data_IF_159996704252
#
_entry.id   IF_159996704252
#
_cell.length_a   1.000
_cell.length_b   1.000
_cell.length_c   1.000
_cell.angle_alpha   90.00
_cell.angle_beta   90.00
_cell.angle_gamma   90.00
#
_symmetry.space_group_name_H-M   'P 1'
#
loop_
_entity.id
_entity.type
_entity.pdbx_description
1 polymer ?
#
# COMPACT_ATOMS: atom_id res chain seq x y z
N UNK A 1 4.40 8.83 40.48
CA UNK A 1 5.35 8.73 38.80
C UNK A 1 4.26 7.63 37.63
N UNK A 2 3.79 6.60 38.10
CA UNK A 2 3.16 6.03 37.32
C UNK A 2 1.90 6.08 36.14
N UNK A 3 1.13 7.49 37.37
CA UNK A 3 0.00 7.91 36.04
C UNK A 3 0.32 8.87 34.90
N UNK A 4 1.70 9.19 35.09
CA UNK A 4 2.23 10.74 34.56
C UNK A 4 2.40 9.74 33.05
N UNK A 5 2.82 8.50 33.16
CA UNK A 5 3.64 7.85 32.19
C UNK A 5 2.57 7.17 30.96
N UNK A 6 1.18 6.79 31.83
CA UNK A 6 0.74 6.27 30.36
C UNK A 6 -0.02 7.27 29.76
N UNK A 7 -0.29 8.68 30.72
CA UNK A 7 -0.73 9.51 29.84
C UNK A 7 0.28 10.11 28.60
N UNK A 8 1.42 10.05 28.58
CA UNK A 8 2.37 10.21 27.60
C UNK A 8 2.17 9.31 26.66
N UNK A 9 1.98 7.98 26.84
CA UNK A 9 1.52 6.97 26.07
C UNK A 9 0.51 6.93 25.04
N UNK A 10 -0.37 7.15 26.20
CA UNK A 10 -1.67 7.42 24.97
C UNK A 10 -2.06 8.62 24.30
N UNK A 11 -1.48 9.68 24.68
CA UNK A 11 -0.66 10.29 23.63
C UNK A 11 0.12 10.60 22.98
N UNK A 12 1.07 10.05 22.99
CA UNK A 12 2.24 9.25 21.46
C UNK A 12 1.32 7.82 20.56
N UNK A 13 0.25 7.27 21.12
CA UNK A 13 -0.32 6.60 20.39
C UNK A 13 -1.52 7.52 19.36
N UNK A 14 -1.95 8.25 19.84
CA UNK A 14 -3.16 9.32 19.42
C UNK A 14 -2.21 10.16 18.60
N UNK A 15 -1.06 10.79 18.33
CA UNK A 15 -0.06 11.34 17.45
C UNK A 15 0.03 10.31 16.24
N UNK A 16 0.55 9.30 16.48
CA UNK A 16 0.77 7.96 15.58
C UNK A 16 -0.47 8.22 14.55
N UNK A 17 -2.13 7.60 15.70
CA UNK A 17 -3.28 7.75 15.12
C UNK A 17 -3.16 8.53 13.63
N UNK A 18 -2.96 9.80 14.20
CA UNK A 18 -3.34 11.35 13.64
C UNK A 18 -2.46 11.40 12.33
N UNK A 19 -1.22 10.94 12.79
CA UNK A 19 -0.39 11.22 11.44
C UNK A 19 -0.51 9.89 10.10
N UNK A 20 -1.05 8.93 10.79
CA UNK A 20 -1.69 7.80 9.75
C UNK A 20 -2.71 8.08 8.93
N UNK A 21 -3.98 9.18 9.55
CA UNK A 21 -5.57 9.44 9.24
C UNK A 21 -4.72 10.54 7.89
N UNK A 22 -3.87 11.49 8.62
CA UNK A 22 -3.08 12.61 7.68
C UNK A 22 -2.49 12.45 6.07
N UNK A 23 -1.24 10.95 6.67
CA UNK A 23 -0.90 10.62 5.66
C UNK A 23 -2.21 9.53 4.44
N UNK A 24 -2.88 9.12 4.70
CA UNK A 24 -4.19 9.38 4.33
C UNK A 24 -4.74 10.18 3.43
N UNK A 25 -5.08 10.96 3.85
CA UNK A 25 -6.14 11.99 2.96
C UNK A 25 -5.38 12.70 2.67
N UNK A 26 -3.53 12.86 2.57
CA UNK A 26 -3.02 13.42 1.77
C UNK A 26 -2.85 12.56 0.34
N UNK A 27 -2.65 11.59 0.85
CA UNK A 27 -1.49 10.61 -0.51
C UNK A 27 -2.67 9.78 -1.45
N UNK A 28 -4.13 9.72 -0.55
CA UNK A 28 -4.99 8.49 -1.01
C UNK A 28 -6.51 9.31 -1.49
N UNK A 29 -7.10 10.50 -0.33
CA UNK A 29 -8.47 10.80 -1.23
C UNK A 29 -7.60 12.18 -1.60
N UNK A 30 -6.68 12.52 -1.36
CA UNK A 30 -6.93 14.26 -1.93
C UNK A 30 -6.27 14.27 -3.52
N UNK A 31 -4.98 12.92 -3.91
CA UNK A 31 -4.68 12.43 -5.02
C UNK A 31 -5.48 11.94 -5.78
N UNK A 32 -6.60 11.13 -5.17
CA UNK A 32 -7.83 10.49 -5.74
C UNK A 32 -8.86 11.40 -6.47
N UNK A 33 -9.19 12.39 -5.62
CA UNK A 33 -9.87 13.52 -6.16
C UNK A 33 -9.56 14.19 -7.20
N UNK A 34 -8.02 14.94 -7.11
CA UNK A 34 -7.20 15.71 -8.06
C UNK A 34 -6.67 15.01 -9.04
N UNK A 35 -6.69 14.12 -9.32
CA UNK A 35 -6.21 13.02 -10.41
C UNK A 35 -7.37 11.81 -11.09
N UNK A 36 -8.44 11.76 -10.19
CA UNK A 36 -9.57 11.42 -10.96
C UNK A 36 -10.33 11.98 -11.95
N UNK A 37 -10.26 13.40 -12.07
CA UNK A 37 -11.02 14.14 -12.95
C UNK A 37 -10.01 14.30 -14.25
N UNK A 38 -8.98 13.90 -14.55
CA UNK A 38 -7.77 13.89 -15.21
C UNK A 38 -7.89 12.91 -16.13
N UNK A 39 -8.63 12.81 -17.56
CA UNK A 39 -9.02 11.71 -18.67
C UNK A 39 -7.48 11.49 -18.92
N UNK A 40 -7.50 10.07 -19.54
CA UNK A 40 -5.70 9.84 -19.76
C UNK A 40 -6.17 8.67 -20.73
N UNK A 41 -5.65 8.98 -22.04
CA UNK A 41 -5.07 8.73 -23.43
C UNK A 41 -5.25 6.76 -23.20
N UNK A 42 -4.18 6.61 -22.47
CA UNK A 42 -3.92 5.27 -22.11
C UNK A 42 -4.65 4.55 -21.01
N UNK A 43 -5.87 3.11 -21.67
CA UNK A 43 -6.33 2.61 -20.69
C UNK A 43 -5.47 1.16 -20.64
N UNK A 44 -4.84 0.86 -19.36
CA UNK A 44 -4.48 -0.92 -19.12
C UNK A 44 -5.58 -1.56 -19.18
N UNK A 45 -5.31 -2.69 -20.06
CA UNK A 45 -6.00 -3.78 -20.11
C UNK A 45 -5.89 -4.58 -19.35
N UNK A 46 -7.07 -5.36 -18.89
CA UNK A 46 -7.03 -6.13 -17.50
C UNK A 46 -6.44 -7.96 -18.05
N UNK A 47 -6.59 -8.13 -19.43
CA UNK A 47 -6.56 -9.48 -19.92
C UNK A 47 -4.53 -9.35 -20.18
N UNK A 48 -4.52 -8.07 -20.78
CA UNK A 48 -2.61 -7.65 -20.67
C UNK A 48 -2.46 -8.45 -19.35
N UNK A 49 -2.70 -7.74 -18.26
CA UNK A 49 -1.99 -7.78 -16.59
C UNK A 49 -2.56 -9.38 -16.52
N UNK A 50 -3.28 -9.92 -16.72
CA UNK A 50 -3.78 -11.13 -16.34
C UNK A 50 -2.52 -12.47 -17.02
N UNK A 51 -2.44 -12.06 -18.50
CA UNK A 51 -1.45 -13.01 -19.58
C UNK A 51 -0.08 -12.70 -18.82
N UNK A 52 0.24 -11.12 -18.47
CA UNK A 52 1.60 -11.41 -18.26
C UNK A 52 1.88 -11.84 -16.81
N UNK A 53 1.04 -12.47 -15.99
CA UNK A 53 1.18 -12.90 -14.39
C UNK A 53 1.28 -14.81 -15.08
N UNK A 54 0.08 -14.75 -15.90
CA UNK A 54 -0.08 -16.30 -15.99
C UNK A 54 1.40 -16.78 -16.83
N UNK A 55 1.95 -15.68 -17.57
CA UNK A 55 2.96 -16.18 -18.07
C UNK A 55 4.08 -16.51 -17.05
N UNK A 56 4.47 -15.27 -16.31
CA UNK A 56 5.44 -15.24 -15.14
C UNK A 56 5.24 -16.85 -14.25
N UNK A 57 3.76 -16.80 -13.87
CA UNK A 57 4.27 -18.06 -12.50
C UNK A 57 3.78 -19.22 -12.74
N UNK A 58 3.27 -18.99 -14.55
CA UNK A 58 3.01 -20.71 -15.06
C UNK A 58 1.72 -21.32 -14.73
N UNK A 59 0.41 -20.20 -13.98
CA UNK A 59 -0.82 -20.66 -13.22
C UNK A 59 -1.87 -19.92 -13.72
N UNK A 60 -3.10 -20.46 -14.01
CA UNK A 60 -4.38 -19.96 -14.33
C UNK A 60 -4.54 -18.76 -13.13
N UNK A 61 -4.67 -17.64 -13.40
CA UNK A 61 -4.72 -16.58 -11.96
C UNK A 61 -6.12 -15.75 -12.77
N UNK A 62 -7.28 -15.59 -11.61
CA UNK A 62 -8.33 -14.82 -12.05
C UNK A 62 -8.14 -13.75 -11.82
N UNK A 63 -9.09 -12.71 -11.91
CA UNK A 63 -8.95 -11.04 -11.85
C UNK A 63 -10.13 -10.92 -11.08
N UNK A 64 -10.25 -10.66 -9.55
CA UNK A 64 -11.10 -10.23 -8.36
C UNK A 64 -11.31 -8.41 -8.77
N UNK A 65 -12.55 -8.57 -9.18
CA UNK A 65 -13.02 -6.81 -9.39
C UNK A 65 -13.61 -6.58 -7.76
N UNK A 66 -13.25 -5.23 -7.11
CA UNK A 66 -13.15 -5.07 -5.71
C UNK A 66 -13.05 -3.49 -5.43
N UNK A 67 -13.98 -3.23 -4.45
CA UNK A 67 -14.93 -1.82 -3.83
C UNK A 67 -13.22 -1.15 -3.49
N UNK A 68 -12.64 -2.07 -2.59
CA UNK A 68 -11.59 -1.23 -1.74
C UNK A 68 -10.53 -1.82 -1.51
N UNK A 69 -9.84 -1.12 -0.71
CA UNK A 69 -8.23 -1.47 -0.88
C UNK A 69 -7.81 -2.75 -0.47
N UNK A 70 -6.69 -3.76 -0.55
CA UNK A 70 -6.39 -4.94 -0.07
C UNK A 70 -4.59 -4.77 0.69
N UNK A 71 -4.52 -5.21 1.95
CA UNK A 71 -3.14 -5.70 2.69
C UNK A 71 -2.34 -6.45 1.50
N UNK A 72 -3.01 -7.64 0.53
CA UNK A 72 -2.99 -8.55 0.08
C UNK A 72 -3.20 -8.48 -1.45
N UNK A 73 -2.91 -7.95 -2.14
CA UNK A 73 -3.65 -8.07 -3.71
C UNK A 73 -3.39 -8.72 -4.39
N UNK A 74 -2.25 -9.92 -3.74
CA UNK A 74 -2.07 -11.36 -4.99
C UNK A 74 -2.35 -12.32 -4.11
N UNK A 75 -3.29 -13.16 -4.24
CA UNK A 75 -3.55 -14.22 -3.46
C UNK A 75 -2.73 -15.32 -4.49
N UNK A 76 -1.53 -15.91 -4.08
CA UNK A 76 -0.76 -16.80 -4.91
C UNK A 76 -1.49 -18.50 -4.38
N UNK A 77 -1.99 -18.66 -3.71
CA UNK A 77 -2.98 -19.93 -3.49
C UNK A 77 -3.84 -20.38 -4.08
N UNK A 78 -4.89 -18.91 -3.98
CA UNK A 78 -6.07 -18.91 -4.52
C UNK A 78 -6.18 -18.69 -6.00
N UNK A 79 -4.80 -18.44 -6.56
CA UNK A 79 -4.78 -17.91 -7.99
C UNK A 79 -5.74 -16.24 -8.23
N UNK A 80 -5.81 -16.01 -7.53
CA UNK A 80 -6.35 -14.59 -7.24
C UNK A 80 -5.71 -13.52 -7.15
N UNK A 81 -5.89 -12.41 -8.86
CA UNK A 81 -5.64 -10.92 -8.48
C UNK A 81 -6.58 -9.92 -8.17
N UNK A 82 -6.54 -9.72 -6.98
CA UNK A 82 -7.50 -8.33 -6.65
C UNK A 82 -7.11 -6.86 -6.76
N UNK A 83 -8.11 -6.24 -8.18
CA UNK A 83 -7.70 -4.85 -8.67
C UNK A 83 -9.14 -4.15 -8.07
N UNK A 84 -8.85 -2.94 -7.28
CA UNK A 84 -9.95 -1.67 -7.34
C UNK A 84 -10.87 -1.39 -8.42
N UNK A 85 -11.86 -1.48 -8.33
CA UNK A 85 -12.79 -1.29 -9.83
C UNK A 85 -12.49 0.19 -10.33
N UNK A 86 -12.39 0.98 -9.39
CA UNK A 86 -11.59 2.93 -9.76
C UNK A 86 -10.22 2.70 -10.17
N UNK A 87 -9.60 1.52 -9.91
CA UNK A 87 -8.20 1.89 -11.23
C UNK A 87 -8.57 1.27 -12.80
N UNK A 88 -9.47 0.78 -13.20
CA UNK A 88 -10.16 0.45 -14.51
C UNK A 88 -10.44 1.77 -15.00
N UNK A 89 -11.01 3.06 -14.24
CA UNK A 89 -11.47 4.21 -14.84
C UNK A 89 -10.08 4.98 -15.87
N UNK A 90 -10.81 5.33 -16.82
CA UNK A 90 -9.35 6.42 -17.44
C UNK A 90 -9.11 7.71 -17.34
N UNK A 91 -8.67 7.53 -16.41
CA UNK A 91 -8.03 8.97 -15.68
C UNK A 91 -6.95 7.93 -14.87
N UNK A 92 -5.85 9.75 -14.88
CA UNK A 92 -4.54 9.33 -13.85
C UNK A 92 -4.29 8.77 -13.00
N UNK A 93 -5.03 9.03 -11.76
CA UNK A 93 -4.52 7.95 -10.80
C UNK A 93 -4.87 6.85 -11.00
N UNK A 94 -5.98 6.14 -11.78
CA UNK A 94 -6.44 4.53 -11.95
C UNK A 94 -5.08 3.89 -12.97
N UNK A 95 -5.12 4.68 -14.18
CA UNK A 95 -3.89 3.83 -14.87
C UNK A 95 -2.66 3.91 -14.27
N UNK A 96 -1.95 5.00 -13.57
CA UNK A 96 -0.71 4.86 -13.06
C UNK A 96 -0.87 4.26 -11.67
N UNK A 97 -1.85 4.00 -11.16
CA UNK A 97 -2.00 2.76 -9.71
C UNK A 97 -1.72 1.38 -10.44
N UNK A 98 -2.46 1.37 -11.57
CA UNK A 98 -2.64 -0.30 -12.46
C UNK A 98 -1.46 -0.73 -12.38
N UNK A 99 -0.71 0.33 -13.66
CA UNK A 99 0.25 0.40 -14.14
C UNK A 99 1.72 -0.09 -13.17
N UNK A 100 1.67 0.90 -11.92
CA UNK A 100 2.87 0.36 -10.98
C UNK A 100 2.38 -0.82 -10.29
N UNK A 101 1.10 -1.26 -9.83
CA UNK A 101 1.07 -2.41 -9.78
C UNK A 101 1.23 -3.36 -10.36
N UNK A 102 0.79 -4.02 -11.67
CA UNK A 102 1.64 -4.40 -12.75
C UNK A 102 3.00 -4.68 -12.92
N UNK A 103 3.73 -3.35 -12.47
CA UNK A 103 5.45 -3.68 -12.66
C UNK A 103 5.65 -3.71 -11.70
N UNK A 104 5.15 -3.35 -10.28
CA UNK A 104 5.88 -4.05 -8.94
C UNK A 104 5.59 -5.69 -9.05
N UNK A 105 4.46 -5.99 -9.09
CA UNK A 105 4.30 -7.48 -8.86
C UNK A 105 4.76 -8.34 -9.82
N UNK A 106 5.07 -7.97 -10.87
CA UNK A 106 5.54 -8.59 -12.07
C UNK A 106 7.85 -8.84 -11.90
N UNK A 107 8.04 -7.56 -11.14
CA UNK A 107 9.31 -7.74 -10.67
C UNK A 107 9.21 -8.84 -9.21
N UNK A 108 8.46 -9.42 -7.91
CA UNK A 108 8.79 -9.71 -7.42
C UNK A 108 8.67 -11.56 -7.60
N UNK A 109 9.47 -12.17 -6.98
CA UNK A 109 8.95 -13.70 -6.79
C UNK A 109 8.08 -13.95 -5.78
N UNK A 110 7.53 -15.55 -5.86
CA UNK A 110 5.95 -16.05 -4.64
C UNK A 110 7.16 -15.69 -3.81
N UNK A 111 8.40 -16.51 -3.48
CA UNK A 111 9.34 -16.47 -2.06
C UNK A 111 9.24 -14.58 -1.43
N UNK A 112 9.69 -13.53 -2.44
CA UNK A 112 9.98 -12.14 -2.20
C UNK A 112 8.31 -11.48 -1.51
N UNK A 113 7.21 -12.30 -2.40
CA UNK A 113 5.52 -12.04 -1.75
C UNK A 113 5.18 -12.25 -0.38
N UNK A 114 5.80 -14.06 0.31
CA UNK A 114 5.63 -14.18 1.12
C UNK A 114 6.98 -13.08 1.95
N UNK A 115 8.13 -12.99 1.88
CA UNK A 115 8.77 -12.23 2.80
C UNK A 115 8.73 -10.68 3.04
N UNK A 116 7.53 -10.56 1.73
CA UNK A 116 6.83 -9.12 2.36
C UNK A 116 5.99 -9.17 3.24
N UNK A 117 5.02 -10.56 3.36
CA UNK A 117 3.55 -10.73 3.83
C UNK A 117 4.57 -10.53 5.48
N UNK A 118 5.38 -11.76 5.46
CA UNK A 118 6.00 -12.09 6.71
C UNK A 118 6.65 -10.57 7.66
N UNK A 119 7.32 -10.01 7.17
CA UNK A 119 7.84 -8.49 7.35
C UNK A 119 6.20 -7.47 8.05
N UNK A 120 5.47 -7.29 7.01
CA UNK A 120 4.02 -6.60 7.55
C UNK A 120 3.91 -7.40 8.69
N UNK A 121 3.41 -8.31 8.95
CA UNK A 121 3.14 -8.82 10.00
C UNK A 121 3.46 -9.09 11.50
N UNK A 122 5.08 -9.11 11.20
CA UNK A 122 5.96 -8.82 11.96
C UNK A 122 6.25 -7.66 12.86
N UNK A 123 6.25 -6.46 11.88
CA UNK A 123 6.19 -4.89 12.38
C UNK A 123 4.55 -4.74 13.12
N UNK A 124 3.11 -5.40 12.34
CA UNK A 124 2.35 -5.28 13.08
C UNK A 124 2.52 -5.58 14.47
N UNK A 125 2.80 -7.01 14.61
CA UNK A 125 2.75 -7.56 16.04
C UNK A 125 3.45 -6.78 16.91
N UNK A 126 4.59 -6.64 16.44
CA UNK A 126 5.89 -5.64 17.19
C UNK A 126 5.56 -4.45 17.55
N UNK A 127 5.23 -3.71 16.71
CA UNK A 127 4.47 -1.98 17.04
C UNK A 127 3.06 -2.65 17.68
N UNK A 128 2.34 -3.23 17.79
CA UNK A 128 1.35 -3.21 18.72
C UNK A 128 1.99 -3.94 20.19
N UNK A 129 2.70 -4.46 20.06
CA UNK A 129 2.95 -5.28 21.50
C UNK A 129 4.25 -4.04 22.29
N UNK A 130 4.69 -3.71 21.47
CA UNK A 130 5.25 -1.76 22.38
C UNK A 130 4.63 -1.11 22.52
N UNK A 131 3.07 -0.76 22.04
CA UNK A 131 2.62 0.15 22.71
C UNK A 131 1.32 -1.14 23.76
N UNK A 132 1.74 -1.95 23.89
CA UNK A 132 1.08 -2.87 25.18
C UNK A 132 1.65 -2.94 26.42
N UNK A 133 2.63 -3.14 26.19
CA UNK A 133 3.84 -3.46 27.06
C UNK A 133 4.19 -2.05 27.64
N UNK A 134 4.25 -0.43 26.98
CA UNK A 134 3.99 0.82 27.52
C UNK A 134 2.75 0.67 28.10
N UNK A 135 2.20 0.67 28.14
CA UNK A 135 0.55 0.64 28.94
C UNK A 135 0.72 0.01 30.08
N UNK A 136 0.79 -1.78 30.21
CA UNK A 136 1.49 -2.24 31.28
C UNK A 136 2.64 -1.68 32.09
N UNK A 137 3.16 -0.64 31.64
CA UNK A 137 4.36 -0.15 32.40
C UNK A 137 5.37 -0.36 32.06
N UNK A 138 5.70 -1.79 31.07
CA UNK A 138 6.74 -2.55 31.28
C UNK A 138 7.85 -1.76 29.99
N UNK A 139 8.57 -0.45 30.26
CA UNK A 139 8.88 0.13 29.35
C UNK A 139 10.08 -0.36 28.69
N UNK A 140 11.01 -1.05 28.74
CA UNK A 140 12.03 -1.52 28.78
C UNK A 140 11.40 -2.28 27.43
N UNK A 141 11.03 -3.05 27.66
CA UNK A 141 10.19 -4.66 26.78
C UNK A 141 9.64 -3.76 25.39
N UNK A 142 8.77 -2.85 26.00
CA UNK A 142 8.14 -2.08 25.22
C UNK A 142 9.43 -1.35 23.74
N UNK A 143 10.32 -0.73 24.49
CA UNK A 143 11.43 -0.14 23.95
C UNK A 143 11.70 -1.26 22.93
N UNK A 144 12.45 -2.24 23.70
CA UNK A 144 13.06 -3.48 22.50
C UNK A 144 11.91 -3.73 21.32
N UNK A 145 10.70 -3.62 21.58
CA UNK A 145 9.89 -4.30 20.53
C UNK A 145 9.32 -3.09 19.20
N UNK A 146 9.57 -2.01 19.88
CA UNK A 146 9.69 -0.39 19.01
C UNK A 146 11.05 -0.21 18.13
N UNK A 147 11.89 -0.71 18.63
CA UNK A 147 13.56 -0.99 17.89
C UNK A 147 13.08 -2.42 16.63
N UNK A 148 12.65 -3.01 17.11
CA UNK A 148 12.07 -4.31 16.66
C UNK A 148 11.64 -3.58 15.38
N UNK A 149 10.31 -2.82 15.99
CA UNK A 149 9.40 -2.10 14.52
C UNK A 149 9.77 -1.60 13.71
N UNK A 150 11.12 -0.81 13.65
CA UNK A 150 11.72 0.14 13.00
C UNK A 150 12.81 -0.58 12.37
N UNK A 151 13.30 -2.00 13.03
CA UNK A 151 14.41 -2.84 12.32
C UNK A 151 13.60 -3.44 10.99
N UNK A 152 12.45 -3.96 11.31
CA UNK A 152 11.93 -4.48 10.32
C UNK A 152 11.50 -3.92 9.46
N UNK A 153 11.02 -2.54 9.16
CA UNK A 153 10.95 -1.45 8.51
C UNK A 153 12.22 -1.30 7.53
N UNK A 154 13.13 -1.12 8.10
CA UNK A 154 14.34 -0.95 7.81
C UNK A 154 14.79 -2.09 6.77
N UNK A 155 14.36 -3.43 7.34
CA UNK A 155 14.87 -4.47 6.23
C UNK A 155 14.01 -4.68 5.44
N UNK A 156 12.64 -4.38 5.34
CA UNK A 156 11.81 -4.49 4.50
C UNK A 156 11.76 -3.22 3.33
N UNK A 157 12.74 -2.18 3.64
CA UNK A 157 13.20 -1.60 2.37
C UNK A 157 14.58 -1.98 2.46
N UNK A 158 15.09 -2.22 2.50
CA UNK A 158 16.43 -2.89 1.93
C UNK A 158 16.42 -3.85 1.10
N UNK A 159 16.01 -4.92 1.05
CA UNK A 159 15.06 -6.42 0.20
C UNK A 159 14.33 -5.71 -0.78
N UNK A 160 13.34 -4.82 -0.76
CA UNK A 160 12.78 -4.60 -1.63
C UNK A 160 12.98 -3.04 -2.63
N UNK A 161 14.02 -2.56 -2.23
CA UNK A 161 14.50 -0.75 -2.94
C UNK A 161 14.64 -1.30 -4.32
N UNK A 162 15.50 -2.29 -4.77
CA UNK A 162 15.57 -2.84 -5.96
C UNK A 162 14.36 -2.66 -6.74
N UNK A 163 13.15 -3.34 -6.22
CA UNK A 163 11.87 -3.71 -6.64
C UNK A 163 11.11 -2.51 -7.05
N UNK A 164 10.93 -1.22 -5.75
CA UNK A 164 10.34 -0.18 -5.32
C UNK A 164 11.13 0.54 -7.22
N UNK A 165 12.90 0.83 -7.08
CA UNK A 165 13.15 1.77 -7.90
C UNK A 165 12.99 0.98 -9.49
N UNK A 166 13.01 -0.36 -9.54
CA UNK A 166 12.45 -0.55 -11.13
C UNK A 166 11.28 -0.84 -11.75
N UNK A 167 10.50 -0.69 -10.39
CA UNK A 167 8.90 -0.78 -10.78
C UNK A 167 8.54 0.95 -11.27
N UNK A 168 9.27 2.15 -10.73
CA UNK A 168 9.13 2.98 -11.03
C UNK A 168 9.63 3.14 -12.25
N UNK A 169 10.67 3.26 -12.69
CA UNK A 169 11.59 3.64 -13.70
C UNK A 169 10.63 2.60 -15.06
N UNK A 170 10.25 1.14 -14.72
CA UNK A 170 9.66 0.90 -15.52
C UNK A 170 8.26 1.62 -16.47
N UNK A 171 7.45 1.83 -15.40
CA UNK A 171 6.63 2.47 -15.17
C UNK A 171 6.28 3.87 -16.05
N UNK A 172 7.36 4.94 -15.66
CA UNK A 172 7.81 5.70 -16.35
C UNK A 172 8.34 5.77 -17.74
N UNK A 173 8.84 4.74 -17.67
CA UNK A 173 9.15 4.78 -19.61
C UNK A 173 8.23 4.56 -20.10
N UNK A 174 7.18 3.48 -19.77
CA UNK A 174 6.13 3.22 -21.05
C UNK A 174 5.31 4.40 -20.73
N UNK A 175 4.99 5.14 -19.40
CA UNK A 175 4.37 6.22 -19.48
C UNK A 175 4.81 7.48 -20.70
N UNK A 176 6.18 7.79 -20.56
CA UNK A 176 6.41 8.52 -21.26
C UNK A 176 6.35 7.78 -22.77
N UNK A 177 6.53 6.87 -23.24
CA UNK A 177 6.90 6.30 -24.42
C UNK A 177 4.99 6.20 -25.34
N UNK A 178 3.88 6.82 -24.15
CA UNK A 178 3.03 6.01 -24.71
C UNK A 178 1.71 7.29 -24.93
N UNK A 179 2.14 8.48 -24.00
CA UNK A 179 1.63 10.08 -23.72
C UNK A 179 2.44 10.85 -24.72
N UNK A 180 1.54 11.66 -24.87
CA UNK A 180 1.93 13.08 -25.59
C UNK A 180 2.27 13.60 -24.10
N UNK A 181 3.34 14.96 -24.63
CA UNK A 181 3.91 15.99 -23.65
C UNK A 181 2.93 16.56 -22.70
N UNK A 182 2.14 17.38 -22.49
CA UNK A 182 1.54 17.25 -21.99
C UNK A 182 0.49 16.73 -21.11
N UNK A 183 0.08 15.55 -21.14
CA UNK A 183 -0.60 14.61 -20.60
C UNK A 183 0.82 13.98 -19.78
N UNK A 184 1.96 13.68 -20.38
CA UNK A 184 2.88 13.13 -19.64
C UNK A 184 3.24 14.05 -18.10
N UNK A 185 2.91 15.16 -18.71
CA UNK A 185 3.09 16.10 -17.95
C UNK A 185 2.28 16.36 -16.69
N UNK A 186 1.12 15.58 -16.39
CA UNK A 186 0.17 16.07 -15.43
C UNK A 186 0.29 14.39 -14.58
N UNK A 187 0.46 14.10 -15.47
CA UNK A 187 0.99 12.26 -15.03
C UNK A 187 2.25 11.50 -14.51
N UNK A 188 3.16 12.58 -14.47
CA UNK A 188 4.27 12.79 -14.42
C UNK A 188 4.07 13.43 -12.93
N UNK A 189 3.28 14.26 -12.60
CA UNK A 189 3.77 14.61 -11.03
C UNK A 189 2.83 14.07 -10.44
N UNK A 190 1.50 12.84 -10.77
CA UNK A 190 1.33 12.22 -10.10
C UNK A 190 2.31 11.19 -9.51
N UNK A 191 3.34 10.63 -10.52
CA UNK A 191 3.73 9.22 -10.88
C UNK A 191 4.92 9.82 -9.38
N UNK A 192 5.38 10.98 -9.53
CA UNK A 192 6.36 11.45 -8.13
C UNK A 192 5.50 10.55 -6.53
N UNK A 193 5.21 10.83 -6.64
CA UNK A 193 3.94 10.18 -4.97
C UNK A 193 4.16 8.26 -5.25
N UNK A 194 4.58 7.82 -6.21
CA UNK A 194 5.07 6.56 -6.00
C UNK A 194 6.12 6.23 -5.64
N UNK A 195 7.45 7.02 -5.76
CA UNK A 195 8.26 6.95 -4.61
C UNK A 195 7.69 6.56 -3.06
N UNK A 196 6.98 7.10 -2.54
CA UNK A 196 6.37 6.56 -1.04
C UNK A 196 5.51 5.78 -1.02
N UNK A 197 5.68 4.52 -1.97
CA UNK A 197 4.63 3.74 -1.97
C UNK A 197 5.41 3.03 -1.08
N UNK A 198 6.00 2.62 -0.47
CA UNK A 198 6.68 1.85 0.32
C UNK A 198 6.45 2.19 1.99
N UNK A 199 6.33 3.60 1.93
CA UNK A 199 5.96 3.93 3.66
C UNK A 199 4.45 4.31 3.75
N UNK A 200 3.43 4.20 2.38
CA UNK A 200 2.57 3.82 2.91
C UNK A 200 1.54 2.29 3.12
N UNK A 201 2.98 1.52 2.74
CA UNK A 201 2.21 -0.01 3.45
C UNK A 201 2.20 0.23 5.11
N UNK A 202 3.09 1.10 5.69
CA UNK A 202 3.29 1.14 6.96
C UNK A 202 2.55 2.02 8.12
N UNK A 203 2.42 3.54 6.68
CA UNK A 203 1.45 4.38 8.09
C UNK A 203 0.19 4.66 7.21
N UNK A 204 -1.05 3.35 6.60
CA UNK A 204 -2.05 3.74 6.40
C UNK A 204 -3.24 2.19 6.80
N UNK A 205 -2.26 1.93 7.91
CA UNK A 205 -3.39 0.48 7.94
C UNK A 205 -4.31 0.68 9.11
N UNK A 206 -4.26 1.48 10.16
CA UNK A 206 -5.29 2.24 10.79
C UNK A 206 -6.84 2.81 9.76
N UNK A 207 -6.34 3.97 8.99
CA UNK A 207 -7.14 4.40 8.02
C UNK A 207 -7.97 2.74 7.20
N UNK A 208 -6.81 1.88 7.10
CA UNK A 208 -7.67 1.10 6.15
C UNK A 208 -8.68 -0.06 6.73
N UNK A 209 -8.44 -0.30 8.28
CA UNK A 209 -9.35 -1.15 9.44
C UNK A 209 -10.46 -0.30 9.46
N UNK A 210 -10.74 1.44 10.13
CA UNK A 210 -11.59 1.97 9.98
C UNK A 210 -12.67 2.05 8.76
N UNK A 211 -11.72 1.81 7.59
CA UNK A 211 -13.08 1.94 6.17
C UNK A 211 -13.45 0.94 6.30
N UNK A 212 -12.93 -0.61 6.67
CA UNK A 212 -13.60 -1.54 6.75
C UNK A 212 -14.27 -1.67 7.24
N UNK A 213 -14.06 -1.12 8.68
CA UNK A 213 -15.10 -1.53 9.62
C UNK A 213 -16.16 -0.60 9.48
N UNK A 214 -15.97 0.54 9.01
CA UNK A 214 -17.47 1.30 8.83
C UNK A 214 -18.42 0.75 7.28
N UNK A 215 -17.50 0.12 6.71
CA UNK A 215 -18.19 -0.77 5.69
C UNK A 215 -19.12 -1.77 5.99
N UNK A 216 -18.37 -2.27 6.93
CA UNK A 216 -19.15 -3.79 7.69
C UNK A 216 -20.52 -3.06 8.55
N UNK A 217 -19.86 -2.16 9.18
CA UNK A 217 -21.40 -1.76 10.12
C UNK A 217 -22.69 -1.09 9.05
N UNK A 218 -21.69 -0.19 8.52
CA UNK A 218 -23.04 0.14 7.41
C UNK A 218 -23.74 -1.53 6.39
N UNK A 219 -23.03 -2.41 5.97
CA UNK A 219 -23.73 -3.60 5.80
C UNK A 219 -24.72 -4.46 6.64
N UNK A 220 -24.36 -3.81 8.16
CA UNK A 220 -25.25 -4.33 9.28
C UNK A 220 -26.44 -3.82 9.28
N UNK A 221 -26.31 -2.63 9.30
CA UNK A 221 -28.14 -1.67 9.46
C UNK A 221 -28.90 -1.49 8.51
N UNK A 222 -28.51 -2.61 7.19
CA UNK A 222 -29.09 -3.05 6.19
C UNK A 222 -30.23 -4.28 6.54
#
# INVERSE_FOLDING_TARGET
MLKNSFWYILIAWIIFCLIQLFIFFIYRVNLKIKYSKLKISIKLDLETIKHDFIRKYQEKFTILLIKDFFLKPIWMSKKVIKIPNFYLENHIYGTVNLLYFRNFYLLKNRKSSQIDMFLFSSFFISFHLGFLFAFLNFLIVSLCFLILTVFIMLLDFLLNRKVYSQSYKKSREILLAKLEKEEFKFVNSYFKYKKLAFLKKYFLFYPFLLQNFANKFNTLGQ
#
